data_IF_627777446038
#
_entry.id   IF_627777446038
#
_cell.length_a   1.000
_cell.length_b   1.000
_cell.length_c   1.000
_cell.angle_alpha   90.00
_cell.angle_beta   90.00
_cell.angle_gamma   90.00
#
_symmetry.space_group_name_H-M   'P 1'
#
loop_
_entity.id
_entity.type
_entity.pdbx_description
1 polymer ?
#
# COMPACT_ATOMS: atom_id res chain seq x y z
N UNK A 1 15.32 3.93 5.15
CA UNK A 1 14.80 4.14 6.11
C UNK A 1 13.16 4.23 5.88
N UNK A 2 12.16 3.74 6.78
CA UNK A 2 10.77 3.57 6.60
C UNK A 2 10.55 4.66 6.75
N UNK A 3 11.06 5.91 8.01
CA UNK A 3 10.46 7.24 7.77
C UNK A 3 10.27 7.91 6.61
N UNK A 4 10.85 7.67 5.80
CA UNK A 4 11.13 8.66 5.09
C UNK A 4 10.92 8.60 3.50
N UNK A 5 9.81 8.73 2.66
CA UNK A 5 8.90 8.80 1.36
C UNK A 5 10.15 8.21 0.23
N UNK A 6 9.89 7.20 -0.16
CA UNK A 6 10.48 6.83 -1.70
C UNK A 6 10.20 7.78 -3.14
N UNK A 7 10.99 9.02 -2.60
CA UNK A 7 11.21 9.60 -3.48
C UNK A 7 12.87 10.26 -4.04
N UNK A 8 13.03 10.26 -5.44
CA UNK A 8 14.47 10.26 -5.59
C UNK A 8 14.91 12.06 -4.87
N UNK A 9 14.35 12.98 -5.00
CA UNK A 9 14.52 13.93 -4.48
C UNK A 9 13.13 14.71 -4.20
N UNK A 10 13.25 16.14 -3.81
CA UNK A 10 12.30 16.74 -2.84
C UNK A 10 10.86 16.93 -4.03
N UNK A 11 11.01 17.02 -5.15
CA UNK A 11 10.18 17.55 -5.51
C UNK A 11 9.43 16.22 -6.41
N UNK A 12 9.79 15.01 -6.34
CA UNK A 12 9.30 13.78 -7.35
C UNK A 12 8.33 13.61 -5.97
N UNK A 13 6.84 13.28 -6.94
CA UNK A 13 5.95 12.68 -6.26
C UNK A 13 6.13 11.56 -6.29
N UNK A 14 4.86 10.80 -4.78
CA UNK A 14 4.83 9.22 -4.70
C UNK A 14 3.27 9.09 -5.31
N UNK A 15 2.95 8.69 -6.31
CA UNK A 15 2.12 8.40 -6.45
C UNK A 15 1.30 6.63 -6.09
N UNK A 16 0.39 7.03 -5.36
CA UNK A 16 -0.74 5.78 -4.53
C UNK A 16 -1.58 5.46 -5.23
N UNK A 17 -1.62 3.98 -5.58
CA UNK A 17 -3.02 3.61 -6.32
C UNK A 17 -3.91 3.06 -5.08
N UNK A 18 -5.03 3.47 -4.64
CA UNK A 18 -6.14 3.28 -3.86
C UNK A 18 -7.24 1.71 -4.95
N UNK A 19 -7.53 1.08 -4.16
CA UNK A 19 -8.83 0.08 -4.62
C UNK A 19 -9.26 -0.24 -3.13
N UNK A 20 -10.63 0.37 -2.90
CA UNK A 20 -11.34 -0.05 -2.54
C UNK A 20 -12.73 -1.04 -2.71
N UNK A 21 -12.61 -2.26 -2.07
CA UNK A 21 -13.54 -3.64 -2.49
C UNK A 21 -14.28 -3.64 -1.12
N UNK A 22 -15.52 -3.28 -1.49
CA UNK A 22 -16.66 -4.02 -0.35
C UNK A 22 -16.80 -5.37 0.10
N UNK A 23 -16.83 -5.85 0.55
CA UNK A 23 -16.83 -6.96 1.25
C UNK A 23 -18.36 -7.24 1.68
N UNK A 24 -18.66 -6.67 2.67
CA UNK A 24 -19.70 -6.49 3.99
C UNK A 24 -20.28 -4.82 3.74
N UNK A 25 -21.56 -4.87 3.47
CA UNK A 25 -22.28 -4.25 4.47
C UNK A 25 -22.71 -4.49 6.03
N UNK A 26 -22.13 -4.10 6.69
CA UNK A 26 -22.50 -4.65 8.21
C UNK A 26 -24.06 -4.39 8.96
N UNK A 27 -23.71 -2.66 8.80
CA UNK A 27 -25.27 -2.07 9.56
C UNK A 27 -25.25 -0.63 9.00
N UNK A 28 -26.46 0.28 8.74
CA UNK A 28 -26.45 1.35 8.65
C UNK A 28 -27.70 2.11 9.84
N UNK A 29 -27.18 2.88 10.30
CA UNK A 29 -27.79 3.50 11.61
C UNK A 29 -27.96 5.27 10.85
N UNK A 30 -29.47 4.72 10.34
CA UNK A 30 -29.86 6.56 9.41
C UNK A 30 -30.46 7.31 10.57
N UNK A 31 -30.65 7.37 11.96
CA UNK A 31 -30.76 8.29 13.04
C UNK A 31 -29.54 8.38 13.00
N UNK A 32 -28.32 8.28 13.41
CA UNK A 32 -27.25 8.79 13.36
C UNK A 32 -26.39 9.18 12.50
N UNK A 33 -26.62 8.41 10.88
CA UNK A 33 -25.95 8.97 9.73
C UNK A 33 -24.43 7.43 9.50
N UNK A 34 -24.66 6.75 10.55
CA UNK A 34 -23.28 5.94 10.30
C UNK A 34 -23.65 4.35 9.90
N UNK A 35 -22.78 4.43 8.90
CA UNK A 35 -22.56 3.14 8.15
C UNK A 35 -21.35 2.07 8.06
N UNK A 36 -21.39 0.84 8.82
CA UNK A 36 -20.06 -0.06 8.98
C UNK A 36 -20.29 -0.97 7.91
N UNK A 37 -18.87 -1.28 7.40
CA UNK A 37 -18.87 -1.93 6.28
C UNK A 37 -17.52 -2.63 6.30
N UNK A 38 -17.13 -4.03 6.41
CA UNK A 38 -16.59 -4.42 5.80
C UNK A 38 -15.76 -4.20 4.36
N UNK A 39 -14.37 -3.85 4.50
CA UNK A 39 -13.90 -3.74 3.48
C UNK A 39 -12.15 -4.07 3.26
N UNK A 40 -11.73 -4.36 1.90
CA UNK A 40 -10.55 -4.87 1.68
C UNK A 40 -10.00 -3.17 0.81
N UNK A 41 -8.92 -2.78 1.54
CA UNK A 41 -8.72 -1.80 0.93
C UNK A 41 -6.79 -2.42 0.60
N UNK A 42 -6.52 -2.18 -0.68
CA UNK A 42 -5.76 -2.34 -1.79
C UNK A 42 -5.02 -1.22 -1.73
N UNK A 43 -3.79 -1.28 -1.75
CA UNK A 43 -2.68 0.35 -1.72
C UNK A 43 -1.34 -0.63 -2.78
N UNK A 44 -0.94 0.36 -3.52
CA UNK A 44 0.13 0.05 -4.61
C UNK A 44 0.70 1.28 -4.76
N UNK A 45 2.01 0.93 -4.40
CA UNK A 45 3.04 2.49 -4.86
C UNK A 45 4.22 1.56 -5.10
N UNK A 46 5.41 2.43 -5.45
CA UNK A 46 6.54 2.57 -6.09
C UNK A 46 7.74 2.99 -5.25
N UNK A 47 8.37 1.70 -4.50
CA UNK A 47 9.86 2.60 -3.39
C UNK A 47 10.93 1.67 -4.57
N UNK A 48 11.74 2.85 -4.70
CA UNK A 48 12.83 2.39 -5.76
C UNK A 48 14.30 1.49 -4.85
N UNK A 49 14.01 1.81 -3.26
CA UNK A 49 14.72 1.38 -2.73
C UNK A 49 14.78 -0.15 -2.71
N UNK A 50 13.64 -0.64 -3.04
CA UNK A 50 13.41 -2.00 -2.85
C UNK A 50 12.81 -3.01 -4.82
N UNK A 51 14.11 -2.16 -5.00
CA UNK A 51 14.49 -2.89 -7.14
C UNK A 51 15.44 -4.07 -6.77
N UNK A 52 15.51 -4.98 -7.55
CA UNK A 52 16.48 -5.34 -7.20
C UNK A 52 16.65 -6.21 -8.59
N UNK A 53 17.76 -6.52 -9.68
CA UNK A 53 17.69 -7.33 -10.63
C UNK A 53 17.61 -8.83 -10.18
N UNK A 54 16.51 -9.35 -10.86
CA UNK A 54 16.17 -10.88 -10.64
C UNK A 54 17.38 -12.12 -11.07
N UNK A 55 17.93 -11.93 -11.83
CA UNK A 55 19.31 -12.23 -12.55
C UNK A 55 20.70 -12.51 -11.34
N UNK A 56 20.32 -11.36 -10.90
CA UNK A 56 21.56 -11.34 -9.10
C UNK A 56 21.02 -12.62 -8.44
N UNK A 57 19.65 -12.65 -8.40
CA UNK A 57 19.05 -13.48 -7.23
C UNK A 57 18.06 -15.04 -7.52
N UNK A 58 18.69 -14.86 -8.42
CA UNK A 58 18.09 -16.95 -9.07
C UNK A 58 16.63 -16.61 -9.57
N UNK A 59 16.22 -15.27 -10.23
CA UNK A 59 15.34 -14.95 -11.07
C UNK A 59 14.18 -14.65 -9.93
N UNK A 60 14.23 -14.50 -8.79
CA UNK A 60 13.48 -14.33 -7.86
C UNK A 60 12.46 -12.51 -7.84
N UNK A 61 11.52 -12.83 -8.26
CA UNK A 61 10.67 -11.42 -9.05
C UNK A 61 9.47 -10.78 -7.90
N UNK A 62 8.93 -11.72 -6.86
CA UNK A 62 8.54 -11.27 -5.60
C UNK A 62 9.00 -11.83 -4.39
N UNK A 63 8.55 -10.76 -3.64
CA UNK A 63 8.93 -11.03 -1.74
C UNK A 63 7.80 -10.57 -0.76
N UNK A 64 7.94 -11.17 -0.15
CA UNK A 64 6.65 -10.42 0.88
C UNK A 64 7.38 -10.31 2.14
N UNK A 65 7.35 -8.63 2.44
CA UNK A 65 7.47 -8.70 3.65
C UNK A 65 6.79 -8.06 4.24
N UNK A 66 7.13 -7.68 5.91
CA UNK A 66 6.31 -6.77 6.99
C UNK A 66 6.08 -5.48 6.50
N UNK A 67 4.87 -5.31 6.64
CA UNK A 67 4.78 -3.98 6.54
C UNK A 67 5.54 -2.64 7.41
N UNK A 68 5.73 -3.37 8.77
CA UNK A 68 6.69 -2.45 9.68
C UNK A 68 8.36 -2.44 9.18
N UNK A 69 8.06 -2.89 8.36
CA UNK A 69 9.99 -2.33 7.69
C UNK A 69 9.93 -1.62 6.92
N UNK A 70 8.61 -1.51 6.28
CA UNK A 70 9.29 -0.52 4.94
C UNK A 70 8.08 0.85 5.06
N UNK A 71 7.96 1.86 4.14
CA UNK A 71 7.82 3.17 4.40
C UNK A 71 6.06 2.43 3.76
N UNK A 72 5.19 3.13 4.20
CA UNK A 72 3.84 3.00 4.20
C UNK A 72 3.12 4.59 4.23
N UNK A 73 2.21 4.55 3.07
CA UNK A 73 1.44 6.26 2.97
C UNK A 73 0.48 6.43 3.90
#
# INVERSE_FOLDING_TARGET
NKLIRPAVNNSQQVTIYIQVSLAQLINVNEREQIMTTNCWLTQGWNDYRLMWDPDEYEGIKKIRLPSQHIWLP
#
